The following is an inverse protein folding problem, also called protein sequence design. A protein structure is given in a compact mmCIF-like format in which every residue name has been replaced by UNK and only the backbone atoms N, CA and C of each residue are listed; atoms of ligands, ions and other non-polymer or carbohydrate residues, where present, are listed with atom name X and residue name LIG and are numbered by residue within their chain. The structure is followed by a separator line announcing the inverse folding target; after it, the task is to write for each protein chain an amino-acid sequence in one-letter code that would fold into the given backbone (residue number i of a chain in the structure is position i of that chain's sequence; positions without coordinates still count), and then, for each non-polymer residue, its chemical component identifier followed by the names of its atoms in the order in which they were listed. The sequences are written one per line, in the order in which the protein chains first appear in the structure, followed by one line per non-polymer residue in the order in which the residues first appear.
data_IF_403257607793
#
_entry.id   IF_403257607793
#
_cell.length_a   1.000
_cell.length_b   1.000
_cell.length_c   1.000
_cell.angle_alpha   90.00
_cell.angle_beta   90.00
_cell.angle_gamma   90.00
#
_symmetry.space_group_name_H-M   'P 1'
#
loop_
_entity.id
_entity.type
_entity.pdbx_description
1 polymer ?
#
# COMPACT_ATOMS: atom_id res chain seq x y z
N UNK A 1 -4.35 -8.86 -9.87
CA UNK A 1 -4.42 -9.21 -9.09
C UNK A 1 -3.73 -8.91 -8.12
N UNK A 2 -4.17 -9.47 -6.60
CA UNK A 2 -3.44 -8.92 -5.43
C UNK A 2 -1.87 -9.28 -5.16
N UNK A 3 -1.02 -10.59 -6.11
CA UNK A 3 0.05 -10.55 -5.93
C UNK A 3 1.20 -9.07 -6.78
N UNK A 4 0.25 -8.88 -7.62
CA UNK A 4 0.87 -7.85 -8.25
C UNK A 4 0.90 -6.71 -7.82
N UNK A 5 -0.21 -6.39 -7.26
CA UNK A 5 -0.43 -5.38 -6.50
C UNK A 5 0.57 -4.97 -5.16
N UNK A 6 0.94 -5.67 -4.57
CA UNK A 6 1.90 -5.53 -3.24
C UNK A 6 3.15 -5.77 -3.98
N UNK A 7 3.54 -5.98 -4.76
CA UNK A 7 4.84 -6.21 -5.39
C UNK A 7 4.63 -5.00 -6.24
N UNK A 8 4.07 -4.28 -6.80
CA UNK A 8 4.27 -2.58 -7.50
C UNK A 8 4.13 -1.83 -6.03
N UNK A 9 3.36 -2.12 -5.50
CA UNK A 9 3.21 -1.29 -3.88
C UNK A 9 4.78 -0.89 -3.72
N UNK A 10 5.39 -2.65 -3.25
CA UNK A 10 6.45 -2.63 -2.82
C UNK A 10 7.49 -1.16 -3.44
N UNK A 11 7.74 -1.83 -4.66
CA UNK A 11 8.59 -1.20 -5.67
C UNK A 11 8.26 0.16 -5.46
N UNK A 12 7.25 0.34 -5.59
CA UNK A 12 6.97 2.18 -5.66
C UNK A 12 6.90 2.60 -4.13
N UNK A 13 6.97 2.37 -3.13
CA UNK A 13 7.40 2.71 -1.54
C UNK A 13 9.15 2.51 -1.52
N UNK A 14 9.82 2.27 -2.46
CA UNK A 14 11.14 1.62 -2.25
C UNK A 14 11.40 0.51 -1.61
N UNK A 15 10.54 0.07 -1.24
CA UNK A 15 11.15 -1.18 0.17
C UNK A 15 11.34 -2.46 -0.32
N UNK A 16 12.68 -2.97 0.57
CA UNK A 16 12.37 -4.77 -0.14
C UNK A 16 11.84 -5.59 0.45
N UNK A 17 11.62 -6.69 0.11
CA UNK A 17 10.98 -7.92 0.27
C UNK A 17 10.99 -8.17 2.08
N UNK A 18 12.14 -7.80 2.59
CA UNK A 18 12.69 -8.21 3.79
C UNK A 18 11.72 -7.02 4.48
N UNK A 19 12.32 -5.77 4.13
CA UNK A 19 11.32 -4.63 4.59
C UNK A 19 10.17 -4.46 4.89
N UNK A 20 9.31 -5.34 4.06
CA UNK A 20 7.96 -5.10 4.23
C UNK A 20 7.49 -6.54 5.08
N UNK A 21 7.92 -7.28 5.08
CA UNK A 21 8.03 -8.45 6.21
C UNK A 21 8.45 -7.97 7.32
N UNK A 22 9.51 -7.17 7.41
CA UNK A 22 9.41 -7.01 9.17
C UNK A 22 8.16 -5.85 9.57
N UNK A 23 7.59 -5.02 8.84
CA UNK A 23 6.72 -4.19 8.93
C UNK A 23 5.63 -4.65 9.32
N UNK A 24 5.27 -6.23 8.55
CA UNK A 24 4.31 -6.62 8.36
C UNK A 24 4.38 -7.84 9.72
N UNK A 25 5.66 -7.93 10.50
CA UNK A 25 5.69 -9.14 11.30
C UNK A 25 5.85 -10.59 11.10
N UNK A 26 5.78 -10.74 9.43
CA UNK A 26 6.30 -11.90 9.01
C UNK A 26 7.54 -12.17 8.67
N UNK A 27 7.60 -13.58 8.03
CA UNK A 27 9.28 -13.82 7.42
C UNK A 27 9.22 -13.60 5.39
N UNK A 28 10.29 -12.88 5.10
CA UNK A 28 10.55 -12.47 3.30
C UNK A 28 9.60 -13.84 2.78
N UNK A 29 9.93 -14.97 3.44
CA UNK A 29 9.73 -16.09 2.17
C UNK A 29 7.83 -16.13 2.12
N UNK A 30 7.30 -15.63 2.89
CA UNK A 30 5.59 -14.98 3.42
C UNK A 30 5.75 -14.11 2.31
N UNK A 31 6.12 -12.47 2.37
CA UNK A 31 5.92 -11.93 1.42
C UNK A 31 6.66 -12.86 0.24
N UNK A 32 7.20 -13.07 0.03
CA UNK A 32 7.77 -13.76 -1.48
C UNK A 32 6.87 -14.70 -1.97
N UNK A 33 5.94 -15.86 -1.14
CA UNK A 33 5.01 -16.17 -1.54
C UNK A 33 3.92 -15.46 -2.01
N UNK A 34 3.17 -14.49 -1.22
CA UNK A 34 2.17 -13.54 -1.68
C UNK A 34 2.58 -13.17 -2.95
N UNK A 35 3.87 -12.59 -3.36
CA UNK A 35 4.11 -11.84 -4.87
C UNK A 35 4.37 -12.92 -5.69
N UNK A 36 4.33 -14.06 -5.77
CA UNK A 36 4.28 -15.30 -6.70
C UNK A 36 3.46 -15.81 -6.93
N UNK A 37 2.05 -15.52 -6.32
CA UNK A 37 1.01 -16.47 -6.35
C UNK A 37 0.64 -17.73 -5.71
N UNK A 38 2.16 -17.87 -5.02
CA UNK A 38 2.17 -19.22 -4.12
C UNK A 38 0.98 -19.47 -3.19
N UNK A 39 0.76 -18.34 -2.38
CA UNK A 39 -0.15 -18.53 -1.00
C UNK A 39 -0.83 -16.80 -1.33
N UNK A 40 -1.67 -17.03 -0.81
CA UNK A 40 -3.21 -15.41 -0.46
C UNK A 40 -3.06 -15.35 0.90
N UNK A 41 -2.37 -13.78 0.74
CA UNK A 41 -2.39 -13.42 2.83
C UNK A 41 -3.55 -13.43 2.89
N UNK A 42 -3.69 -13.51 4.19
CA UNK A 42 -5.17 -13.74 4.73
C UNK A 42 -5.92 -12.54 4.95
N UNK A 43 -6.91 -12.51 5.34
CA UNK A 43 -7.35 -10.91 5.52
C UNK A 43 -7.12 -10.06 6.46
N UNK A 44 -6.40 -10.88 7.75
CA UNK A 44 -5.62 -10.14 8.81
C UNK A 44 -4.46 -9.60 7.85
N UNK A 45 -3.89 -10.49 7.30
CA UNK A 45 -2.66 -9.68 6.44
C UNK A 45 -2.99 -9.07 5.37
N UNK A 46 -3.96 -8.63 5.03
CA UNK A 46 -4.96 -7.98 3.66
C UNK A 46 -4.61 -6.43 4.34
N UNK A 47 -5.47 -6.34 5.56
CA UNK A 47 -5.52 -5.21 6.36
C UNK A 47 -4.19 -4.35 6.73
N UNK A 48 -3.53 -5.40 7.24
CA UNK A 48 -1.93 -4.78 7.89
C UNK A 48 -1.37 -4.20 6.73
N UNK A 49 -1.51 -4.92 5.55
CA UNK A 49 -0.87 -4.21 4.18
C UNK A 49 -1.52 -3.24 3.71
N UNK A 50 -2.61 -3.08 3.87
CA UNK A 50 -3.34 -1.52 3.32
C UNK A 50 -2.61 -0.87 4.14
N UNK A 51 -2.88 -0.63 5.49
CA UNK A 51 -2.19 0.49 6.67
C UNK A 51 -0.48 0.97 6.46
N UNK A 52 0.49 -0.47 5.74
CA UNK A 52 1.40 0.07 5.87
C UNK A 52 1.63 0.69 4.67
N UNK A 53 0.62 0.85 3.45
CA UNK A 53 1.14 1.27 2.05
C UNK A 53 -0.08 2.95 2.07
N UNK A 54 -0.97 2.65 2.85
CA UNK A 54 -2.14 3.89 3.33
C UNK A 54 -2.94 3.76 2.15
N UNK A 55 -3.09 2.65 1.46
CA UNK A 55 -4.01 2.57 0.12
C UNK A 55 -5.40 1.50 1.55
N UNK A 56 -6.27 1.44 0.44
CA UNK A 56 -7.95 0.82 0.70
C UNK A 56 -7.45 -0.71 0.57
N UNK A 57 -8.36 -1.36 1.35
CA UNK A 57 -8.20 -2.85 0.68
C UNK A 57 -8.86 -2.85 -0.29
N UNK A 58 -9.99 -2.62 -0.38
CA UNK A 58 -10.55 -2.40 -2.07
C UNK A 58 -9.24 -2.27 -3.29
N UNK A 59 -8.53 -1.58 -3.46
CA UNK A 59 -8.13 -0.93 -3.77
C UNK A 59 -6.62 -2.42 -4.33
N UNK A 60 -6.09 -2.65 -2.66
CA UNK A 60 -5.12 -4.08 -2.82
C UNK A 60 -5.87 -5.00 -3.73
N UNK A 61 -7.18 -5.41 -3.90
CA UNK A 61 -7.64 -6.46 -4.16
C UNK A 61 -8.52 -5.85 -5.58
N UNK A 62 -7.90 -4.59 -6.20
CA UNK A 62 -8.30 -4.63 -7.85
C UNK A 62 -10.19 -3.96 -7.96
N UNK A 63 -10.70 -3.65 -6.91
CA UNK A 63 -11.95 -3.18 -6.44
C UNK A 63 -11.90 -1.47 -6.78
N UNK A 64 -10.94 -1.11 -6.56
CA UNK A 64 -11.45 0.57 -6.69
C UNK A 64 -9.78 0.44 -7.80
N UNK A 65 -9.99 1.44 -8.78
CA UNK A 65 -9.04 2.14 -9.41
C UNK A 65 -7.86 3.02 -9.25
N UNK A 66 -8.72 3.78 -8.37
CA UNK A 66 -7.94 5.18 -7.68
C UNK A 66 -7.40 4.79 -6.73
N UNK A 67 -6.69 5.03 -6.08
CA UNK A 67 -5.65 4.93 -4.86
C UNK A 67 -6.17 6.22 -3.95
N UNK A 68 -6.37 5.76 -2.48
CA UNK A 68 -6.96 6.86 -1.79
C UNK A 68 -6.03 6.66 -0.40
N UNK A 69 -5.45 8.20 0.03
CA UNK A 69 -4.60 8.15 1.03
C UNK A 69 -5.36 8.47 2.32
N UNK A 70 -5.09 7.64 3.68
CA UNK A 70 -5.54 8.28 5.01
C UNK A 70 -4.55 9.58 5.33
N UNK A 71 -5.61 10.52 5.11
CA UNK A 71 -5.05 11.94 6.18
C UNK A 71 -5.77 11.59 7.23
N UNK A 72 -6.42 10.63 7.99
CA UNK A 72 -6.80 10.94 9.34
C UNK A 72 -5.92 10.80 10.23
N UNK A 73 -5.81 11.96 11.48
CA UNK A 73 -4.90 12.31 12.15
C UNK A 73 -4.01 13.23 11.91
N UNK A 74 -4.27 14.14 10.79
CA UNK A 74 -3.24 14.96 10.32
C UNK A 74 -4.05 16.15 10.36
N UNK A 75 -3.61 17.23 10.70
CA UNK A 75 -3.95 18.95 10.70
C UNK A 75 -4.41 19.45 9.58
N UNK A 76 -5.43 20.07 9.46
CA UNK A 76 -6.00 20.66 8.18
C UNK A 76 -4.76 21.30 7.57
N UNK A 77 -4.03 21.97 8.27
CA UNK A 77 -3.02 22.43 7.44
C UNK A 77 -2.32 21.86 6.51
N UNK A 78 -2.02 20.63 7.01
CA UNK A 78 -0.98 19.37 6.49
C UNK A 78 -1.47 18.91 5.17
N UNK A 79 -3.01 18.70 5.60
CA UNK A 79 -3.89 18.24 4.16
C UNK A 79 -4.42 19.25 3.13
N UNK A 80 -4.53 20.69 3.50
CA UNK A 80 -3.98 21.63 2.47
C UNK A 80 -3.03 21.58 1.64
N UNK A 81 -1.63 21.62 2.67
CA UNK A 81 -0.36 21.44 1.93
C UNK A 81 -0.37 20.33 0.89
N UNK A 82 -0.89 18.88 1.17
CA UNK A 82 -0.96 17.60 0.25
C UNK A 82 -2.31 18.20 -0.73
N UNK A 83 -3.07 18.84 -0.60
CA UNK A 83 -4.01 19.18 -1.43
C UNK A 83 -3.33 20.22 -2.82
N UNK A 84 -2.56 21.19 -2.28
CA UNK A 84 -1.97 21.89 -3.31
C UNK A 84 -1.00 20.96 -4.04
N UNK A 85 -0.47 19.97 -3.04
CA UNK A 85 0.74 19.24 -4.04
C UNK A 85 0.72 18.59 -5.27
N UNK A 86 -1.03 18.06 -4.97
CA UNK A 86 -1.46 17.10 -6.02
C UNK A 86 -2.52 17.80 -7.07
N UNK A 87 -2.32 19.12 -6.61
CA UNK A 87 -2.99 20.14 -7.85
C UNK A 87 -2.01 20.35 -8.41
N UNK A 88 -0.70 21.13 -8.39
CA UNK A 88 0.31 21.20 -9.11
C UNK A 88 0.94 20.12 -9.60
N UNK A 89 0.72 18.73 -9.61
CA UNK A 89 0.84 17.24 -10.28
C UNK A 89 0.21 17.13 -11.20
N UNK A 90 -0.89 17.43 -10.80
CA UNK A 90 -1.85 17.38 -11.87
C UNK A 90 -1.53 18.95 -13.30
N UNK A 91 -1.47 19.70 -13.24
CA UNK A 91 -1.35 20.42 -13.83
C UNK A 91 0.08 20.30 -15.38
N UNK A 92 0.93 19.51 -14.69
CA UNK A 92 1.94 19.05 -15.34
C UNK A 92 1.51 17.79 -16.42
#
# INVERSE_FOLDING_TARGET
MINEMIRKLRKEFNISQVELASKLGVTKQCVSNWENDNIQPSVEMLIKISKVFGVTTDYLLGMEDVPRLDVSGLPVETVAHLSVLIEDFRRK
#
